data_IF_001167826998
#
_entry.id   IF_001167826998
#
_cell.length_a   1.000
_cell.length_b   1.000
_cell.length_c   1.000
_cell.angle_alpha   90.00
_cell.angle_beta   90.00
_cell.angle_gamma   90.00
#
_symmetry.space_group_name_H-M   'P 1'
#
loop_
_entity.id
_entity.type
_entity.pdbx_description
1 polymer ?
#
# COMPACT_ATOMS: atom_id res chain seq x y z
N UNK A 1 12.17 11.78 4.28
CA UNK A 1 11.61 10.45 4.36
C UNK A 1 12.68 9.76 4.00
N UNK A 2 12.17 8.43 4.53
CA UNK A 2 12.58 7.19 4.68
C UNK A 2 12.45 6.01 3.85
N UNK A 3 13.22 5.24 2.75
CA UNK A 3 12.24 4.11 1.76
C UNK A 3 13.09 2.82 2.91
N UNK A 4 12.48 1.72 3.07
CA UNK A 4 13.22 0.61 2.95
C UNK A 4 12.33 -0.21 2.07
N UNK A 5 12.88 -1.55 2.21
CA UNK A 5 12.24 -2.96 1.72
C UNK A 5 12.32 -3.91 3.01
N UNK A 6 11.32 -5.00 3.16
CA UNK A 6 11.54 -5.69 4.22
C UNK A 6 10.59 -6.89 3.04
N UNK A 7 11.27 -8.54 2.74
CA UNK A 7 10.75 -8.81 2.04
C UNK A 7 10.22 -8.52 0.69
N UNK A 8 9.13 -9.13 0.84
CA UNK A 8 8.31 -8.10 -0.53
C UNK A 8 7.44 -6.77 0.04
N UNK A 9 7.62 -6.45 1.13
CA UNK A 9 6.93 -5.28 1.63
C UNK A 9 8.02 -3.82 1.16
N UNK A 10 7.41 -3.09 0.67
CA UNK A 10 7.95 -1.75 -0.10
C UNK A 10 7.88 -0.54 1.23
N UNK A 11 8.35 0.04 1.60
CA UNK A 11 8.49 0.66 3.09
C UNK A 11 8.66 1.99 2.85
N UNK A 12 7.95 2.87 3.10
CA UNK A 12 8.19 4.68 2.85
C UNK A 12 7.74 5.05 4.89
N UNK A 13 8.60 5.77 4.87
CA UNK A 13 8.39 6.61 6.39
C UNK A 13 8.56 8.30 5.98
N UNK A 14 7.54 9.20 6.19
CA UNK A 14 7.59 10.52 6.51
C UNK A 14 7.83 10.75 8.09
N UNK A 15 8.92 11.32 8.23
CA UNK A 15 9.64 11.66 10.05
C UNK A 15 9.03 13.33 9.51
N UNK A 16 8.32 13.57 10.52
CA UNK A 16 8.24 14.58 10.85
C UNK A 16 8.40 15.35 11.91
N UNK A 17 9.61 15.15 12.91
CA UNK A 17 9.98 15.70 13.99
C UNK A 17 9.86 14.63 15.45
N UNK A 18 9.19 14.78 15.90
CA UNK A 18 8.57 13.49 16.98
C UNK A 18 7.46 12.63 16.41
N UNK A 19 6.85 12.93 15.26
CA UNK A 19 5.50 12.00 14.55
C UNK A 19 6.50 11.65 13.31
N UNK A 20 5.98 10.61 13.31
CA UNK A 20 6.07 9.70 11.75
C UNK A 20 4.94 9.41 11.35
N UNK A 21 4.83 9.03 10.09
CA UNK A 21 4.05 8.42 9.17
C UNK A 21 4.66 7.51 8.30
N UNK A 22 4.47 6.32 8.37
CA UNK A 22 5.12 5.04 8.14
C UNK A 22 3.67 4.05 7.03
N UNK A 23 4.25 3.65 6.05
CA UNK A 23 3.20 2.68 5.08
C UNK A 23 4.28 1.68 4.28
N UNK A 24 3.66 0.39 4.78
CA UNK A 24 4.05 -0.32 4.16
C UNK A 24 3.36 -0.84 3.06
N UNK A 25 3.73 -1.48 1.49
CA UNK A 25 2.57 -2.00 1.02
C UNK A 25 3.05 -3.46 0.63
N UNK A 26 2.64 -4.17 -0.24
CA UNK A 26 2.62 -5.52 -0.92
C UNK A 26 1.73 -5.74 -1.88
N UNK A 27 2.77 -5.40 -3.26
CA UNK A 27 2.24 -5.65 -4.60
C UNK A 27 1.44 -7.13 -5.28
N UNK A 28 2.16 -7.72 -4.75
CA UNK A 28 1.77 -8.89 -5.28
C UNK A 28 2.46 -10.32 -3.99
N UNK A 29 2.23 -11.82 -4.27
CA UNK A 29 2.81 -12.95 -3.46
C UNK A 29 1.69 -13.02 -2.37
N UNK A 30 2.25 -14.15 -1.43
CA UNK A 30 1.65 -15.14 -0.50
C UNK A 30 1.38 -14.17 0.92
N UNK A 31 0.49 -14.56 1.68
CA UNK A 31 -0.37 -13.57 2.93
C UNK A 31 0.97 -13.71 2.96
N UNK A 32 1.99 -12.67 4.07
CA UNK A 32 3.46 -12.52 4.76
C UNK A 32 2.89 -11.64 6.32
N UNK A 33 2.74 -11.98 7.11
CA UNK A 33 2.69 -11.31 8.49
C UNK A 33 2.97 -9.57 8.69
N UNK A 34 1.75 -8.85 8.93
CA UNK A 34 2.32 -7.01 9.51
C UNK A 34 3.32 -7.39 10.71
N UNK A 35 4.16 -6.30 10.58
CA UNK A 35 4.54 -6.06 11.35
C UNK A 35 3.82 -4.38 12.30
N UNK A 36 3.41 -3.88 11.22
CA UNK A 36 2.60 -3.20 11.87
C UNK A 36 1.06 -3.24 11.96
N UNK A 37 -0.08 -2.40 12.13
CA UNK A 37 -1.42 -2.82 11.91
C UNK A 37 -2.05 -2.25 10.31
N UNK A 38 -3.42 -3.42 9.96
CA UNK A 38 -4.28 -2.87 8.71
C UNK A 38 -4.18 -1.46 9.35
N UNK A 39 -4.49 -0.66 7.86
CA UNK A 39 -4.97 0.78 7.98
C UNK A 39 -6.48 0.33 7.97
N UNK A 40 -7.27 1.84 8.82
CA UNK A 40 -8.35 2.21 8.74
C UNK A 40 -8.79 2.17 7.52
N UNK A 41 -10.48 2.72 7.50
CA UNK A 41 -11.29 2.71 6.88
C UNK A 41 -10.73 4.06 5.71
N UNK A 42 -10.56 5.00 6.49
CA UNK A 42 -9.73 6.15 6.33
C UNK A 42 -8.52 6.66 5.29
N UNK A 43 -7.09 6.09 6.24
CA UNK A 43 -6.25 5.26 5.45
C UNK A 43 -6.10 4.39 4.57
N UNK A 44 -6.88 3.34 4.29
CA UNK A 44 -7.24 2.32 2.91
C UNK A 44 -7.70 3.30 1.93
N UNK A 45 -8.68 4.66 2.17
CA UNK A 45 -9.39 5.31 1.04
C UNK A 45 -8.19 6.48 0.73
N UNK A 46 -7.64 6.87 1.25
CA UNK A 46 -6.08 7.32 0.50
C UNK A 46 -4.93 6.59 0.26
N UNK A 47 -4.53 5.24 0.64
CA UNK A 47 -3.93 4.27 0.33
C UNK A 47 -4.17 3.87 -1.43
N UNK A 48 -5.24 3.62 -1.29
CA UNK A 48 -5.99 3.66 -2.34
C UNK A 48 -6.30 4.48 -3.96
N UNK A 49 -6.57 5.86 -3.29
CA UNK A 49 -6.59 7.01 -4.25
C UNK A 49 -4.66 7.41 -4.80
N UNK A 50 -3.98 7.00 -3.82
CA UNK A 50 -2.69 7.16 -4.29
C UNK A 50 -1.82 6.19 -5.36
N UNK A 51 -2.67 5.29 -4.96
CA UNK A 51 -2.01 3.53 -5.79
C UNK A 51 -3.06 4.24 -6.90
N UNK A 52 -4.13 4.64 -7.35
CA UNK A 52 -4.82 5.38 -8.47
C UNK A 52 -4.10 6.39 -9.09
N UNK A 53 -3.46 7.00 -8.56
CA UNK A 53 -3.01 8.27 -9.29
C UNK A 53 -1.79 8.25 -9.67
N UNK A 54 -0.78 6.88 -9.19
CA UNK A 54 0.58 6.59 -9.99
C UNK A 54 0.36 5.81 -11.36
N UNK A 55 -0.88 4.72 -10.78
CA UNK A 55 -1.37 3.86 -11.75
C UNK A 55 -1.43 4.66 -13.04
N UNK A 56 -2.35 5.65 -12.80
CA UNK A 56 -2.62 6.77 -13.82
C UNK A 56 -1.67 7.45 -15.04
N UNK A 57 -0.63 8.18 -13.80
CA UNK A 57 0.28 8.80 -14.24
C UNK A 57 1.82 7.98 -15.36
N UNK A 58 1.70 6.82 -14.53
CA UNK A 58 2.46 5.50 -15.09
C UNK A 58 2.41 4.45 -16.37
N UNK A 59 0.69 5.05 -16.43
CA UNK A 59 -0.07 3.88 -17.27
C UNK A 59 -0.26 2.35 -16.90
N UNK A 60 0.12 2.04 -15.82
CA UNK A 60 0.10 0.88 -14.90
C UNK A 60 -1.42 0.28 -14.19
N UNK A 61 -1.20 -1.04 -14.08
CA UNK A 61 -1.99 -1.45 -13.07
C UNK A 61 -1.27 -2.01 -11.73
N UNK A 62 -0.72 -1.64 -10.81
CA UNK A 62 -0.87 -2.36 -9.74
C UNK A 62 -1.61 -2.14 -8.78
N UNK A 63 -1.68 -3.78 -8.17
CA UNK A 63 -2.49 -4.11 -6.86
C UNK A 63 -1.74 -3.92 -5.69
N UNK A 64 -2.89 -3.97 -4.44
CA UNK A 64 -2.23 -3.73 -3.16
C UNK A 64 -2.67 -4.92 -2.64
N UNK A 65 -1.91 -6.04 -2.22
CA UNK A 65 -2.20 -7.62 -1.61
C UNK A 65 -2.16 -7.17 -0.26
N UNK A 66 -1.60 -6.43 -0.11
CA UNK A 66 -1.45 -5.86 1.89
C UNK A 66 -1.25 -4.66 2.07
N UNK A 67 -1.63 -4.11 2.61
CA UNK A 67 -0.93 -2.85 3.56
C UNK A 67 -0.84 -2.69 5.14
N UNK A 68 0.27 -1.81 5.41
CA UNK A 68 0.13 -1.90 6.87
C UNK A 68 0.43 -0.44 7.59
N UNK A 69 0.51 -0.09 8.51
CA UNK A 69 0.79 1.54 8.84
C UNK A 69 1.25 1.29 10.59
N UNK A 70 1.87 2.09 10.85
CA UNK A 70 2.14 2.42 12.46
C UNK A 70 1.08 3.00 13.33
N UNK A 71 0.53 2.18 14.28
CA UNK A 71 -0.71 2.38 15.38
C UNK A 71 -0.25 3.66 15.78
N UNK A 72 0.88 3.67 16.12
CA UNK A 72 1.26 5.07 16.65
C UNK A 72 1.36 6.30 16.11
N UNK A 73 0.74 6.52 14.05
CA UNK A 73 1.00 7.51 13.85
C UNK A 73 0.05 8.25 13.70
N UNK A 74 0.04 9.60 13.94
CA UNK A 74 -1.04 10.70 13.77
C UNK A 74 -1.65 10.76 12.24
N UNK A 75 -2.96 10.45 12.28
CA UNK A 75 -3.61 11.04 11.22
C UNK A 75 -3.24 11.80 10.27
N UNK A 76 -2.69 12.16 9.33
CA UNK A 76 -2.73 13.43 8.59
C UNK A 76 -3.28 13.23 7.45
N UNK A 77 -4.29 13.96 6.77
CA UNK A 77 -4.74 13.94 5.28
C UNK A 77 -4.07 13.90 4.01
N UNK A 78 -3.75 13.28 3.73
CA UNK A 78 -3.71 13.29 2.27
C UNK A 78 -1.89 12.41 2.28
N UNK A 79 -1.45 12.00 3.19
CA UNK A 79 -0.13 12.03 3.82
C UNK A 79 0.00 10.14 3.02
N UNK A 80 -1.31 9.54 3.57
CA UNK A 80 -1.06 7.77 2.88
C UNK A 80 -1.34 8.30 1.64
N UNK A 81 -2.05 8.76 0.86
CA UNK A 81 -2.36 8.77 -0.81
C UNK A 81 -0.82 9.12 -1.58
N UNK A 82 0.36 10.13 -0.80
CA UNK A 82 1.52 11.02 -1.06
C UNK A 82 2.54 9.45 -0.82
N UNK A 83 2.26 8.92 0.34
CA UNK A 83 3.32 7.46 0.35
C UNK A 83 2.78 6.85 -0.31
N UNK A 84 1.35 6.49 -0.79
CA UNK A 84 1.32 4.77 -1.66
C UNK A 84 1.55 5.39 -3.40
N UNK A 85 1.44 6.71 -3.41
CA UNK A 85 1.67 7.08 -4.46
C UNK A 85 3.54 6.98 -5.00
N UNK A 86 4.21 7.49 -3.72
CA UNK A 86 5.13 7.29 -4.06
C UNK A 86 6.05 5.65 -3.71
N UNK A 87 5.54 4.97 -3.30
CA UNK A 87 6.19 3.73 -3.04
C UNK A 87 5.45 2.93 -4.55
N UNK A 88 4.35 2.97 -5.10
CA UNK A 88 4.24 2.31 -6.69
C UNK A 88 5.22 2.91 -7.77
N UNK A 89 5.77 4.45 -7.66
CA UNK A 89 6.76 5.05 -8.62
C UNK A 89 8.02 4.20 -8.23
N UNK A 90 8.31 3.75 -7.06
CA UNK A 90 9.59 3.35 -6.56
C UNK A 90 9.62 1.96 -6.91
N UNK A 91 8.58 0.96 -6.66
CA UNK A 91 8.36 0.00 -7.24
C UNK A 91 8.52 -0.54 -8.84
N UNK A 92 7.78 0.37 -9.32
CA UNK A 92 7.88 0.58 -10.97
C UNK A 92 9.32 1.02 -11.25
N UNK A 93 9.80 1.96 -11.36
CA UNK A 93 11.30 2.13 -10.92
C UNK A 93 12.27 1.09 -10.55
N UNK A 94 12.23 0.17 -9.48
CA UNK A 94 12.53 -1.12 -9.34
C UNK A 94 12.49 -2.18 -10.65
N UNK A 95 11.47 -2.24 -11.28
CA UNK A 95 11.21 -3.47 -12.31
C UNK A 95 10.42 -4.02 -11.65
N UNK A 96 9.36 -4.12 -10.58
CA UNK A 96 8.39 -4.95 -10.32
C UNK A 96 7.54 -4.52 -10.93
N UNK A 97 7.03 -5.84 -11.47
CA UNK A 97 5.81 -5.85 -12.47
C UNK A 97 4.46 -5.75 -11.73
N UNK A 98 3.75 -4.75 -13.10
CA UNK A 98 2.20 -4.49 -12.70
C UNK A 98 1.45 -5.78 -12.93
N UNK A 99 1.62 -6.54 -11.83
CA UNK A 99 0.64 -7.54 -11.79
C UNK A 99 -0.70 -7.35 -11.78
N UNK A 100 -1.64 -7.53 -12.48
CA UNK A 100 -3.19 -7.14 -11.66
C UNK A 100 -3.35 -8.06 -10.32
N UNK A 101 -4.16 -7.46 -9.54
CA UNK A 101 -4.79 -8.62 -7.99
C UNK A 101 -5.00 -9.64 -8.50
N UNK A 102 -4.24 -10.98 -7.99
CA UNK A 102 -4.94 -12.39 -8.46
C UNK A 102 -6.28 -12.20 -8.28
N UNK A 103 -6.95 -12.59 -9.49
CA UNK A 103 -8.23 -12.96 -9.71
C UNK A 103 -8.73 -14.05 -8.44
N UNK A 104 -9.85 -12.89 -7.64
CA UNK A 104 -9.92 -14.46 -6.63
C UNK A 104 -10.75 -15.38 -7.21
N UNK A 105 -10.59 -16.48 -7.32
CA UNK A 105 -11.07 -17.70 -7.34
C UNK A 105 -12.85 -17.45 -7.25
N UNK A 106 -13.55 -18.37 -7.89
CA UNK A 106 -14.91 -17.71 -8.42
C UNK A 106 -15.53 -18.34 -7.20
N UNK A 107 -15.25 -19.36 -6.51
CA UNK A 107 -15.63 -19.50 -5.30
C UNK A 107 -15.60 -19.27 -3.72
N UNK A 108 -14.52 -18.15 -3.80
CA UNK A 108 -14.65 -17.38 -2.74
C UNK A 108 -15.03 -15.63 -3.45
N UNK A 109 -16.06 -15.65 -3.64
CA UNK A 109 -16.13 -14.23 -4.38
C UNK A 109 -17.72 -14.27 -3.81
N UNK A 110 -18.31 -15.26 -3.65
CA UNK A 110 -19.17 -15.34 -2.54
C UNK A 110 -19.37 -14.50 -1.51
N UNK A 111 -18.14 -15.15 -0.89
CA UNK A 111 -17.68 -14.93 0.74
C UNK A 111 -17.36 -13.47 1.31
N UNK A 112 -16.90 -13.31 0.25
CA UNK A 112 -16.99 -11.28 0.17
C UNK A 112 -17.00 -10.45 -0.49
N UNK A 113 -18.86 -10.53 -1.21
CA UNK A 113 -19.10 -9.57 -1.28
C UNK A 113 -20.30 -9.16 0.36
N UNK A 114 -20.77 -10.24 1.19
CA UNK A 114 -21.39 -9.83 2.15
C UNK A 114 -21.26 -9.21 3.88
N UNK A 115 -20.27 -8.61 3.56
CA UNK A 115 -19.61 -7.49 4.53
C UNK A 115 -19.59 -6.24 4.54
#
# INVERSE_FOLDING_TARGET
MLFGRRDDWWLAARVTGPTHQFLGLRFAGAPSPRRGVAPDAAQAAEIAAGVARANQALGTAYAVADSEVDPRDDFEAGIYAWLAQTLVERAHAAGVASAPAPKLPEHLRAVYRSG
#
